data_IF_585977068434
#
_entry.id   IF_585977068434
#
_cell.length_a   1.000
_cell.length_b   1.000
_cell.length_c   1.000
_cell.angle_alpha   90.00
_cell.angle_beta   90.00
_cell.angle_gamma   90.00
#
_symmetry.space_group_name_H-M   'P 1'
#
loop_
_entity.id
_entity.type
_entity.pdbx_description
1 polymer ?
#
# COMPACT_ATOMS: atom_id res chain seq x y z
N UNK A 1 23.47 -77.20 19.29
CA UNK A 1 24.65 -76.32 19.46
C UNK A 1 24.31 -75.16 18.31
N UNK A 2 23.44 -74.10 18.50
CA UNK A 2 22.88 -73.29 17.54
C UNK A 2 23.53 -72.06 17.76
N UNK A 3 24.27 -71.28 16.97
CA UNK A 3 24.83 -69.65 17.27
C UNK A 3 23.64 -69.03 16.83
N UNK A 4 23.28 -68.63 18.00
CA UNK A 4 22.23 -67.28 17.35
C UNK A 4 23.50 -66.01 16.86
N UNK A 5 23.59 -65.83 15.86
CA UNK A 5 24.22 -64.38 15.57
C UNK A 5 23.19 -63.15 15.87
N UNK A 6 23.33 -62.10 16.99
CA UNK A 6 22.99 -60.69 16.88
C UNK A 6 23.04 -60.01 16.05
N UNK A 7 22.12 -59.38 15.04
CA UNK A 7 22.44 -58.63 14.28
C UNK A 7 22.02 -56.95 14.65
N UNK A 8 22.91 -56.63 15.46
CA UNK A 8 22.62 -55.46 15.41
C UNK A 8 22.46 -54.34 14.30
N UNK A 9 21.16 -53.21 14.72
CA UNK A 9 20.53 -52.41 13.77
C UNK A 9 21.36 -51.07 14.02
N UNK A 10 22.20 -50.79 14.20
CA UNK A 10 22.30 -49.28 14.02
C UNK A 10 21.74 -48.57 13.17
N UNK A 11 20.30 -48.31 13.56
CA UNK A 11 19.59 -46.67 13.11
C UNK A 11 19.99 -45.53 13.34
N UNK A 12 20.95 -44.92 13.18
CA UNK A 12 21.07 -43.70 12.81
C UNK A 12 20.18 -43.41 12.13
N UNK A 13 19.08 -42.68 12.18
CA UNK A 13 18.00 -41.96 11.52
C UNK A 13 18.46 -40.74 11.87
N UNK A 14 19.50 -40.17 11.67
CA UNK A 14 19.45 -38.30 11.45
C UNK A 14 18.61 -37.77 10.65
N UNK A 15 17.82 -37.31 10.64
CA UNK A 15 16.91 -36.33 10.05
C UNK A 15 17.71 -35.50 9.30
N UNK A 16 17.60 -35.63 8.00
CA UNK A 16 18.27 -35.05 6.87
C UNK A 16 17.71 -33.58 7.19
N UNK A 17 18.70 -32.43 7.59
CA UNK A 17 18.06 -30.90 7.62
C UNK A 17 17.55 -30.58 5.89
N UNK A 18 16.43 -30.09 6.08
CA UNK A 18 15.94 -30.01 4.91
C UNK A 18 16.89 -28.99 4.16
N UNK A 19 16.74 -29.06 2.83
CA UNK A 19 17.92 -28.34 1.94
C UNK A 19 18.00 -27.26 2.27
N UNK A 20 16.72 -26.33 2.50
CA UNK A 20 16.28 -25.03 2.20
C UNK A 20 17.29 -24.28 3.39
N UNK A 21 17.21 -25.38 4.65
CA UNK A 21 17.75 -24.45 5.80
C UNK A 21 19.48 -24.30 5.28
N UNK A 22 19.94 -24.97 4.50
CA UNK A 22 21.46 -24.94 4.01
C UNK A 22 21.54 -23.20 3.05
N UNK A 23 20.62 -22.81 2.30
CA UNK A 23 20.80 -22.02 2.03
C UNK A 23 21.14 -20.96 2.79
N UNK A 24 22.16 -20.06 1.96
CA UNK A 24 22.38 -18.51 2.41
C UNK A 24 21.57 -17.88 2.77
N UNK A 25 21.69 -16.85 4.24
CA UNK A 25 20.42 -16.05 3.92
C UNK A 25 20.15 -15.15 3.34
N UNK A 26 21.00 -14.58 2.32
CA UNK A 26 20.92 -14.19 1.52
C UNK A 26 20.41 -14.56 0.31
N UNK A 27 20.36 -15.85 -0.24
CA UNK A 27 19.89 -16.38 -1.41
C UNK A 27 18.50 -16.43 -0.50
N UNK A 28 18.01 -17.28 0.73
CA UNK A 28 16.16 -17.32 0.97
C UNK A 28 16.26 -16.27 1.11
N UNK A 29 16.40 -14.74 1.01
CA UNK A 29 16.38 -13.67 1.11
C UNK A 29 15.77 -13.29 -0.07
N UNK A 30 16.25 -13.27 -1.28
CA UNK A 30 16.17 -13.42 -2.75
C UNK A 30 15.23 -14.36 -3.08
N UNK A 31 14.84 -15.65 -2.56
CA UNK A 31 14.26 -16.60 -2.82
C UNK A 31 12.46 -15.69 -2.79
N UNK A 32 12.35 -15.46 -1.01
CA UNK A 32 11.69 -14.97 -0.56
C UNK A 32 11.00 -13.39 -1.76
N UNK A 33 11.99 -13.02 -2.01
CA UNK A 33 11.47 -11.58 -2.76
C UNK A 33 10.42 -12.13 -4.10
N UNK A 34 10.92 -13.48 -4.58
CA UNK A 34 10.05 -13.69 -5.76
C UNK A 34 8.96 -14.08 -5.42
N UNK A 35 7.80 -14.09 -3.96
CA UNK A 35 7.16 -14.64 -3.50
C UNK A 35 6.41 -13.53 -3.65
N UNK A 36 5.02 -13.58 -4.57
CA UNK A 36 3.79 -12.35 -4.67
C UNK A 36 2.91 -12.25 -3.33
N UNK A 37 2.91 -13.66 -2.70
CA UNK A 37 2.24 -12.89 -1.48
C UNK A 37 2.48 -12.90 -0.27
N UNK A 38 1.75 -11.56 0.43
CA UNK A 38 2.17 -11.27 1.32
C UNK A 38 1.81 -12.02 2.68
N UNK A 39 1.00 -12.76 2.64
CA UNK A 39 0.49 -14.24 3.09
C UNK A 39 1.73 -14.90 3.73
N UNK A 40 1.93 -15.56 2.32
CA UNK A 40 3.32 -16.50 2.38
C UNK A 40 4.20 -15.89 3.26
N UNK A 41 4.71 -14.82 2.82
CA UNK A 41 5.68 -14.03 3.32
C UNK A 41 5.45 -13.65 5.09
N UNK A 42 4.20 -13.45 5.83
CA UNK A 42 4.16 -13.63 6.93
C UNK A 42 4.36 -14.60 7.61
N UNK A 43 3.86 -15.41 6.56
CA UNK A 43 4.14 -17.70 7.09
C UNK A 43 5.50 -17.83 7.55
N UNK A 44 5.82 -17.27 5.84
CA UNK A 44 7.46 -17.32 6.23
C UNK A 44 8.16 -16.86 7.50
N UNK A 45 8.00 -15.68 7.58
CA UNK A 45 8.56 -15.05 8.92
C UNK A 45 8.45 -15.65 10.95
N UNK A 46 7.35 -16.68 10.44
CA UNK A 46 6.88 -17.47 11.51
C UNK A 46 7.71 -18.56 11.84
N UNK A 47 8.34 -19.24 10.64
CA UNK A 47 9.11 -20.11 10.70
C UNK A 47 10.36 -20.33 11.01
N UNK A 48 11.87 -19.22 11.46
CA UNK A 48 12.41 -19.07 12.21
C UNK A 48 13.27 -17.89 12.52
N UNK A 49 14.10 -17.45 13.55
CA UNK A 49 14.45 -16.23 13.16
C UNK A 49 14.98 -15.96 11.93
N UNK A 50 15.79 -16.85 11.01
CA UNK A 50 16.75 -16.89 10.31
C UNK A 50 15.63 -16.44 8.87
N UNK A 51 14.44 -16.86 8.75
CA UNK A 51 13.48 -16.76 8.32
C UNK A 51 12.81 -15.35 8.11
N UNK A 52 12.61 -15.12 9.39
CA UNK A 52 12.20 -13.59 9.59
C UNK A 52 13.23 -12.73 9.04
N UNK A 53 14.64 -12.62 9.26
CA UNK A 53 15.37 -12.10 9.15
C UNK A 53 15.36 -11.70 7.59
N UNK A 54 15.63 -13.47 6.82
CA UNK A 54 15.06 -12.69 4.75
C UNK A 54 13.78 -12.46 4.69
N UNK A 55 13.29 -12.36 5.02
CA UNK A 55 11.63 -11.55 4.96
C UNK A 55 11.89 -10.05 4.96
N UNK A 56 12.38 -9.69 6.06
CA UNK A 56 12.70 -8.56 6.40
C UNK A 56 13.88 -7.60 5.18
N UNK A 57 14.53 -8.12 4.99
CA UNK A 57 15.50 -8.05 3.97
C UNK A 57 15.15 -8.23 2.42
N UNK A 58 14.23 -9.45 2.47
CA UNK A 58 13.28 -8.99 1.50
C UNK A 58 12.36 -7.96 0.84
N UNK A 59 12.06 -7.39 2.07
CA UNK A 59 10.85 -6.38 2.17
C UNK A 59 11.67 -4.97 1.66
N UNK A 60 13.05 -4.41 2.52
CA UNK A 60 13.24 -3.34 2.59
C UNK A 60 13.94 -3.68 0.75
N UNK A 61 14.04 -4.57 0.27
CA UNK A 61 14.62 -4.39 -1.33
C UNK A 61 13.48 -3.62 -1.92
N UNK A 62 12.21 -3.79 -1.73
CA UNK A 62 11.24 -3.88 -2.30
C UNK A 62 10.99 -2.24 -2.77
N UNK A 63 10.39 -1.62 -4.07
CA UNK A 63 10.11 -0.42 -4.04
C UNK A 63 8.65 -0.15 -4.62
N UNK A 64 8.12 -1.08 -4.70
CA UNK A 64 6.34 -1.39 -4.41
C UNK A 64 5.91 -2.54 -3.42
N UNK A 65 4.72 -1.85 -3.06
CA UNK A 65 3.88 -3.41 -1.79
C UNK A 65 2.34 -2.94 -2.25
N UNK A 66 1.94 -3.83 -2.54
CA UNK A 66 0.49 -3.84 -2.66
C UNK A 66 -0.28 -4.94 -2.07
N UNK A 67 -1.21 -4.58 -0.75
CA UNK A 67 -2.61 -5.79 -0.61
C UNK A 67 -3.71 -6.04 -1.39
N UNK A 68 -3.67 -5.56 -2.40
CA UNK A 68 -4.82 -5.29 -2.98
C UNK A 68 -5.06 -6.93 -3.96
N UNK A 69 -6.45 -7.74 -3.05
CA UNK A 69 -6.84 -9.08 -2.99
C UNK A 69 -6.16 -9.93 -2.09
N UNK A 70 -5.65 -9.35 -0.97
CA UNK A 70 -5.44 -10.13 0.11
C UNK A 70 -5.80 -9.52 1.48
N UNK A 71 -6.32 -10.83 2.12
CA UNK A 71 -6.99 -10.57 3.13
C UNK A 71 -5.90 -9.85 4.24
N UNK A 72 -5.61 -8.58 4.70
CA UNK A 72 -4.63 -8.25 5.47
C UNK A 72 -5.45 -7.22 6.32
N UNK A 73 -4.85 -6.95 7.89
CA UNK A 73 -5.38 -6.35 8.52
C UNK A 73 -4.49 -5.57 9.14
N UNK A 74 -4.85 -4.37 9.54
CA UNK A 74 -4.26 -3.14 10.59
C UNK A 74 -2.73 -3.31 10.79
N UNK A 75 -2.09 -4.46 11.65
CA UNK A 75 -1.28 -4.56 11.92
C UNK A 75 -0.29 -5.65 11.30
N UNK A 76 -0.65 -6.35 10.60
CA UNK A 76 0.31 -7.42 9.94
C UNK A 76 0.38 -5.80 8.70
N UNK A 77 -0.52 -5.57 8.09
CA UNK A 77 -0.34 -4.26 7.20
C UNK A 77 0.89 -3.05 7.59
N UNK A 78 0.84 -2.90 9.23
CA UNK A 78 2.14 -1.75 9.73
C UNK A 78 3.36 -2.46 9.83
N UNK A 79 3.75 -3.81 9.89
CA UNK A 79 4.72 -4.55 10.21
C UNK A 79 5.64 -4.78 8.42
N UNK A 80 4.59 -4.91 8.01
CA UNK A 80 4.95 -5.24 6.16
C UNK A 80 5.77 -3.67 5.59
N UNK A 81 4.83 -2.55 6.13
CA UNK A 81 5.11 -1.55 5.54
C UNK A 81 6.39 -1.03 6.02
N UNK A 82 6.76 -1.35 7.24
CA UNK A 82 7.73 -0.66 8.35
C UNK A 82 9.05 -1.64 8.41
N UNK A 83 8.81 -2.91 7.12
CA UNK A 83 10.14 -3.86 7.00
C UNK A 83 10.52 -3.02 5.07
N UNK A 84 9.35 -2.24 4.49
CA UNK A 84 9.88 -2.17 3.47
C UNK A 84 10.71 -0.52 3.23
N UNK A 85 12.14 -0.17 3.87
CA UNK A 85 12.52 0.93 3.95
C UNK A 85 12.67 1.49 3.27
N UNK A 86 12.55 1.01 1.50
CA UNK A 86 12.77 1.27 -0.15
C UNK A 86 11.50 2.01 -0.39
N UNK A 87 10.45 1.62 -0.18
CA UNK A 87 9.19 1.80 -0.21
C UNK A 87 8.38 3.29 -1.57
N UNK A 88 8.28 2.95 -2.18
CA UNK A 88 7.98 4.13 -3.06
C UNK A 88 6.34 4.24 -3.54
N UNK A 89 5.81 2.87 -3.78
CA UNK A 89 4.62 2.99 -4.26
C UNK A 89 3.73 1.51 -3.15
N UNK A 90 2.86 2.24 -2.35
CA UNK A 90 2.00 1.74 -1.63
C UNK A 90 0.26 1.22 -2.10
N UNK A 91 -0.15 0.47 -2.29
CA UNK A 91 -1.11 0.03 -2.90
C UNK A 91 -2.05 -0.79 -1.32
N UNK A 92 -3.40 -0.44 -0.72
CA UNK A 92 -3.95 -1.10 0.21
C UNK A 92 -5.31 -0.67 -0.72
N UNK A 93 -5.67 -0.49 -1.84
CA UNK A 93 -6.80 -0.72 -2.38
C UNK A 93 -7.62 -2.05 -1.92
N UNK A 94 -9.13 -1.92 -1.96
CA UNK A 94 -9.98 -2.73 -1.72
C UNK A 94 -10.35 -3.20 -3.33
N UNK A 95 -9.41 -4.38 -3.35
CA UNK A 95 -9.94 -5.42 -4.89
C UNK A 95 -10.69 -6.74 -4.38
N UNK A 96 -10.78 -7.20 -3.44
CA UNK A 96 -11.83 -7.89 -2.75
C UNK A 96 -12.39 -8.05 -1.52
N UNK A 97 -13.32 -8.56 -1.09
CA UNK A 97 -14.12 -9.04 0.43
C UNK A 97 -12.63 -9.47 1.26
N UNK A 98 -12.09 -8.75 1.98
CA UNK A 98 -11.83 -9.15 3.29
C UNK A 98 -10.83 -8.39 3.66
N UNK A 99 -10.20 -7.21 3.10
CA UNK A 99 -9.29 -5.77 3.15
C UNK A 99 -10.04 -5.49 4.64
N UNK A 100 -9.55 -5.42 5.41
CA UNK A 100 -10.07 -4.30 6.67
C UNK A 100 -8.67 -3.55 7.48
N UNK A 101 -8.21 -2.98 6.82
CA UNK A 101 -7.34 -1.48 6.90
C UNK A 101 -8.16 -0.60 6.84
N UNK A 102 -7.68 -0.17 8.29
CA UNK A 102 -9.25 1.21 8.96
C UNK A 102 -7.94 2.59 9.31
N UNK A 103 -8.78 3.76 9.77
CA UNK A 103 -7.76 4.50 10.21
C UNK A 103 -6.70 4.49 11.56
N UNK A 104 -6.99 2.86 12.21
CA UNK A 104 -5.87 2.88 13.04
C UNK A 104 -4.96 1.84 12.27
N UNK A 105 -4.96 1.89 10.93
CA UNK A 105 -4.10 0.86 10.30
C UNK A 105 -2.94 2.02 9.61
N UNK A 106 -3.67 3.14 9.57
CA UNK A 106 -2.89 3.88 8.11
C UNK A 106 -2.39 4.97 9.61
N UNK A 107 -2.91 4.98 10.62
CA UNK A 107 -2.24 5.77 11.78
C UNK A 107 -0.82 4.97 11.96
N UNK A 108 -1.26 3.98 12.09
CA UNK A 108 0.55 3.09 12.29
C UNK A 108 1.54 2.92 11.53
N UNK A 109 0.88 2.72 10.08
CA UNK A 109 1.45 3.27 9.32
C UNK A 109 2.28 4.25 8.79
N UNK A 110 1.81 5.68 8.93
CA UNK A 110 2.03 6.47 9.23
C UNK A 110 3.65 6.87 10.19
N UNK A 111 3.41 6.12 10.94
CA UNK A 111 4.67 5.99 11.70
C UNK A 111 6.32 5.23 11.21
N UNK A 112 5.52 4.41 9.98
CA UNK A 112 7.08 3.89 9.09
C UNK A 112 8.22 5.17 8.22
N UNK A 113 9.28 4.73 8.32
CA UNK A 113 10.42 6.04 7.69
C UNK A 113 10.00 5.54 6.37
N UNK A 114 9.36 5.03 5.46
CA UNK A 114 9.49 5.14 4.21
C UNK A 114 8.24 5.91 4.06
N UNK A 115 7.61 6.39 4.72
CA UNK A 115 6.14 7.42 4.32
C UNK A 115 6.75 8.50 3.68
N UNK A 116 7.71 9.23 4.12
CA UNK A 116 8.15 10.43 3.70
C UNK A 116 8.95 10.36 2.27
N UNK A 117 8.71 8.95 1.75
CA UNK A 117 9.75 8.51 0.87
C UNK A 117 8.64 8.15 -0.47
N UNK A 118 7.11 7.84 -0.05
CA UNK A 118 6.04 7.18 -1.25
C UNK A 118 5.68 8.34 -2.00
N UNK A 119 6.36 8.13 -2.73
CA UNK A 119 5.36 8.57 -4.10
C UNK A 119 3.82 8.71 -4.76
N UNK A 120 3.81 7.38 -4.57
CA UNK A 120 2.48 6.92 -5.03
C UNK A 120 1.46 5.85 -3.59
N UNK A 121 0.04 6.11 -3.40
CA UNK A 121 -0.50 6.09 -2.15
C UNK A 121 -2.02 5.55 -2.92
N UNK A 122 -2.70 4.34 -3.09
CA UNK A 122 -3.60 3.61 -3.23
C UNK A 122 -4.48 3.80 -2.04
N UNK A 123 -5.49 3.86 -1.50
CA UNK A 123 -6.50 3.75 -0.46
C UNK A 123 -7.88 3.37 -1.06
N UNK A 124 -7.86 2.70 -2.43
CA UNK A 124 -8.89 2.60 -2.87
C UNK A 124 -10.58 1.85 -2.62
N UNK A 125 -11.44 2.26 -2.59
CA UNK A 125 -12.25 1.52 -1.71
C UNK A 125 -12.57 1.05 -0.69
N UNK A 126 -11.77 1.36 0.51
CA UNK A 126 -11.90 1.15 1.60
C UNK A 126 -12.41 2.64 2.78
N UNK A 127 -14.08 1.34 3.48
CA UNK A 127 -15.37 1.76 3.61
C UNK A 127 -14.57 2.39 4.93
N UNK A 128 -13.31 1.18 5.84
CA UNK A 128 -13.15 2.07 7.24
C UNK A 128 -12.07 3.13 7.43
N UNK A 129 -11.64 3.87 5.88
CA UNK A 129 -10.98 4.79 6.00
C UNK A 129 -11.60 6.35 5.95
N UNK A 130 -11.20 7.42 6.73
CA UNK A 130 -11.93 8.96 7.19
C UNK A 130 -10.92 9.53 7.05
N UNK A 131 -11.02 10.99 7.23
CA UNK A 131 -10.44 12.30 7.79
C UNK A 131 -9.28 11.81 8.48
N UNK A 132 -9.65 10.73 9.68
CA UNK A 132 -8.58 10.48 10.78
C UNK A 132 -7.29 10.20 10.22
N UNK A 133 -7.73 9.03 9.58
CA UNK A 133 -6.51 7.80 9.19
C UNK A 133 -5.39 8.64 8.05
N UNK A 134 -6.39 9.63 7.06
CA UNK A 134 -5.73 9.92 6.23
C UNK A 134 -4.65 11.21 6.27
N UNK A 135 -5.34 12.23 7.19
CA UNK A 135 -4.77 13.36 7.42
C UNK A 135 -3.07 12.74 8.45
N UNK A 136 -3.29 11.54 9.04
CA UNK A 136 -2.15 11.39 9.81
C UNK A 136 -1.11 10.73 8.72
N UNK A 137 -1.41 10.01 7.61
CA UNK A 137 -0.74 9.44 6.47
C UNK A 137 0.15 10.70 5.90
N UNK A 138 -0.61 11.37 5.53
CA UNK A 138 -0.61 12.61 4.27
C UNK A 138 0.54 13.77 4.92
N UNK A 139 0.60 13.82 6.22
CA UNK A 139 1.01 15.03 7.13
C UNK A 139 2.67 14.45 7.32
N UNK A 140 3.39 13.43 6.71
CA UNK A 140 4.49 12.78 6.36
C UNK A 140 4.81 12.58 5.32
N UNK A 141 3.73 12.18 4.30
CA UNK A 141 3.96 11.95 2.65
C UNK A 141 4.58 13.00 2.01
N UNK A 142 5.94 13.33 2.08
CA UNK A 142 6.08 14.65 1.26
C UNK A 142 6.41 14.86 0.23
N UNK A 143 6.71 13.36 0.25
CA UNK A 143 7.12 13.05 -1.57
C UNK A 143 6.32 12.61 -2.42
N UNK A 144 4.96 12.99 -2.15
CA UNK A 144 3.65 12.20 -2.92
C UNK A 144 3.48 12.83 -3.46
N UNK A 145 3.56 11.78 -5.18
CA UNK A 145 3.10 12.45 -6.35
C UNK A 145 1.68 12.04 -6.83
N UNK A 146 1.19 10.96 -6.60
CA UNK A 146 -0.04 10.28 -6.57
C UNK A 146 -0.61 9.88 -5.70
N UNK A 147 -2.38 9.91 -5.61
CA UNK A 147 -2.89 9.52 -4.08
C UNK A 147 -4.13 9.59 -5.06
N UNK A 148 -4.39 8.00 -4.77
CA UNK A 148 -5.85 7.50 -4.93
C UNK A 148 -6.53 7.29 -3.51
N UNK A 149 -7.74 8.09 -2.82
CA UNK A 149 -8.26 7.92 -1.90
C UNK A 149 -10.44 7.73 -2.21
N UNK A 150 -10.09 7.81 -4.05
CA UNK A 150 -12.03 6.87 -3.92
C UNK A 150 -12.28 6.42 -3.44
N UNK A 151 -14.17 5.93 -2.96
CA UNK A 151 -14.66 5.29 -2.77
C UNK A 151 -14.38 5.11 -0.76
N UNK A 152 -13.67 6.25 -0.16
CA UNK A 152 -13.67 6.45 0.67
C UNK A 152 -14.40 7.32 1.45
N UNK A 153 -14.43 7.32 2.89
CA UNK A 153 -15.36 8.43 3.49
C UNK A 153 -14.84 10.03 4.16
N UNK A 154 -13.69 10.14 3.30
CA UNK A 154 -13.08 11.76 3.49
C UNK A 154 -13.88 12.64 3.45
N UNK A 155 -13.97 13.69 3.63
CA UNK A 155 -14.53 15.23 4.08
C UNK A 155 -13.19 16.49 3.23
N UNK A 156 -13.18 17.66 3.27
CA UNK A 156 -12.63 18.59 3.02
C UNK A 156 -11.58 18.67 3.60
N UNK A 157 -11.52 17.98 5.13
CA UNK A 157 -10.54 17.95 6.48
C UNK A 157 -9.22 17.19 5.85
N UNK A 158 -9.45 16.31 4.90
CA UNK A 158 -8.66 15.27 4.12
C UNK A 158 -7.76 16.25 3.21
N UNK A 159 -8.28 16.72 2.34
CA UNK A 159 -7.85 17.81 1.26
C UNK A 159 -7.14 18.63 2.02
N UNK A 160 -7.68 19.40 2.71
CA UNK A 160 -6.77 20.66 3.43
C UNK A 160 -5.53 20.16 4.16
N UNK A 161 -5.59 18.82 4.39
CA UNK A 161 -4.17 18.06 4.97
C UNK A 161 -3.37 17.63 3.50
N UNK A 162 -4.07 17.23 2.45
CA UNK A 162 -3.32 16.81 1.74
C UNK A 162 -2.82 18.16 0.76
N UNK A 163 -3.26 19.24 0.90
CA UNK A 163 -2.75 20.21 0.10
C UNK A 163 -1.78 21.21 1.08
N UNK A 164 -1.64 21.00 2.58
CA UNK A 164 -0.65 21.54 3.19
C UNK A 164 0.52 20.44 3.31
N UNK A 165 0.49 19.45 2.89
CA UNK A 165 1.71 18.44 3.20
C UNK A 165 2.04 18.12 2.09
N UNK A 166 1.47 17.82 1.07
CA UNK A 166 1.90 17.01 -0.34
C UNK A 166 2.29 17.74 -1.25
N UNK A 167 2.80 19.00 -1.37
CA UNK A 167 2.82 20.01 -2.38
C UNK A 167 3.50 19.76 -3.72
N UNK A 168 4.08 18.53 -3.88
CA UNK A 168 4.83 17.71 -4.86
C UNK A 168 3.60 17.03 -5.88
N UNK A 169 2.21 17.17 -5.26
CA UNK A 169 1.38 16.18 -5.96
C UNK A 169 0.69 16.53 -7.26
N UNK A 170 0.98 15.47 -8.17
CA UNK A 170 0.49 15.79 -9.54
C UNK A 170 -0.80 14.92 -9.75
N UNK A 171 -1.54 14.01 -9.37
CA UNK A 171 -2.50 13.30 -9.55
C UNK A 171 -3.13 13.02 -8.23
N UNK A 172 -4.92 13.13 -7.90
CA UNK A 172 -5.40 12.82 -7.02
C UNK A 172 -6.68 12.10 -7.47
N UNK A 173 -7.33 11.11 -7.03
CA UNK A 173 -8.39 10.23 -7.41
C UNK A 173 -9.62 10.43 -6.48
N UNK A 174 -10.30 11.05 -6.64
CA UNK A 174 -11.64 11.53 -5.53
C UNK A 174 -12.84 10.79 -6.05
N UNK A 175 -12.86 9.62 -6.68
CA UNK A 175 -14.05 8.86 -7.10
C UNK A 175 -14.90 8.59 -6.16
N UNK A 176 -16.10 8.89 -5.98
CA UNK A 176 -16.82 8.63 -5.30
C UNK A 176 -16.77 9.36 -3.86
N UNK A 177 -15.56 10.06 -3.08
CA UNK A 177 -16.13 11.09 -2.55
C UNK A 177 -16.87 11.87 -1.96
N UNK A 178 -18.38 11.46 -1.86
CA UNK A 178 -19.67 12.57 -1.70
C UNK A 178 -19.65 13.54 -0.58
N UNK A 179 -18.77 13.46 0.55
CA UNK A 179 -18.63 14.38 1.39
C UNK A 179 -17.76 15.54 1.54
N UNK A 180 -16.89 15.15 0.33
CA UNK A 180 -15.95 16.58 -0.22
C UNK A 180 -16.47 17.61 -1.13
N UNK A 181 -16.25 19.24 -0.77
CA UNK A 181 -17.04 19.83 -1.45
C UNK A 181 -16.09 21.00 -2.32
N UNK A 182 -16.83 21.38 -3.12
CA UNK A 182 -15.71 22.86 -3.75
C UNK A 182 -14.58 23.32 -2.75
N UNK A 183 -15.15 23.49 -1.48
CA UNK A 183 -14.12 24.44 -0.89
C UNK A 183 -12.67 23.30 -0.76
N UNK A 184 -13.04 21.64 -0.50
CA UNK A 184 -11.75 20.87 -0.12
C UNK A 184 -10.85 21.27 -1.52
N UNK A 185 -11.66 20.97 -3.12
CA UNK A 185 -11.23 21.21 -4.17
C UNK A 185 -10.22 22.88 -4.54
N UNK A 186 -10.62 23.61 -4.12
CA UNK A 186 -9.97 25.17 -4.07
C UNK A 186 -8.88 25.17 -3.22
N UNK A 187 -8.98 24.92 -2.34
CA UNK A 187 -7.19 24.70 -1.60
C UNK A 187 -6.64 23.40 -1.98
N UNK A 188 -6.99 22.61 -2.60
CA UNK A 188 -5.68 21.64 -3.38
C UNK A 188 -5.77 22.13 -3.90
N UNK A 189 -6.06 22.88 -5.22
CA UNK A 189 -5.70 23.49 -6.37
C UNK A 189 -4.96 24.45 -6.19
N UNK A 190 -5.29 25.28 -4.93
CA UNK A 190 -4.69 26.32 -4.49
C UNK A 190 -3.45 26.47 -3.92
N UNK A 191 -2.89 24.99 -3.38
CA UNK A 191 -2.08 24.96 -3.03
C UNK A 191 -0.71 23.61 -3.81
N UNK A 192 -1.24 23.04 -4.18
CA UNK A 192 -0.56 21.88 -4.94
C UNK A 192 -0.38 22.60 -6.29
N UNK A 193 0.61 23.26 -6.66
CA UNK A 193 0.72 24.02 -7.65
C UNK A 193 1.57 23.01 -8.68
N UNK A 194 1.90 21.72 -8.52
CA UNK A 194 2.37 20.99 -10.01
C UNK A 194 1.28 19.88 -9.92
N UNK A 195 -0.35 20.27 -9.57
CA UNK A 195 -1.45 19.32 -9.68
C UNK A 195 -1.70 19.43 -11.26
N UNK A 196 -1.71 17.85 -11.57
CA UNK A 196 -2.48 17.78 -13.27
C UNK A 196 -3.38 17.25 -13.81
N UNK A 197 -3.76 16.73 -12.90
CA UNK A 197 -4.95 16.25 -12.73
C UNK A 197 -6.14 15.69 -11.59
N UNK A 198 -7.47 15.81 -11.52
CA UNK A 198 -8.31 15.62 -10.55
C UNK A 198 -9.06 14.34 -11.16
N UNK A 199 -9.58 13.14 -10.49
CA UNK A 199 -10.44 12.79 -10.49
C UNK A 199 -11.66 12.74 -9.70
N UNK A 200 -13.01 13.21 -10.59
CA UNK A 200 -13.81 13.57 -9.72
C UNK A 200 -15.35 12.95 -10.09
N UNK A 201 -14.99 12.12 -10.39
CA UNK A 201 -16.05 11.03 -11.02
C UNK A 201 -17.10 10.83 -9.92
N UNK A 202 -18.25 10.40 -9.89
CA UNK A 202 -19.23 10.61 -8.47
C UNK A 202 -19.63 10.65 -7.42
N UNK A 203 -18.55 12.37 -7.53
CA UNK A 203 -18.83 13.16 -6.43
C UNK A 203 -20.23 14.44 -6.48
N UNK A 204 -20.55 14.68 -5.43
CA UNK A 204 -21.67 15.51 -5.09
C UNK A 204 -21.47 16.95 -5.59
N UNK A 205 -20.21 17.19 -6.47
CA UNK A 205 -19.88 19.03 -6.74
C UNK A 205 -20.53 19.07 -8.07
N UNK A 206 -21.09 20.47 -7.77
CA UNK A 206 -21.74 21.06 -9.17
C UNK A 206 -20.69 20.99 -10.45
N UNK A 207 -20.96 20.80 -11.69
CA UNK A 207 -20.35 20.76 -12.65
C UNK A 207 -19.76 22.60 -12.97
N UNK A 208 -20.17 23.46 -12.30
CA UNK A 208 -19.82 24.79 -12.55
C UNK A 208 -18.59 25.04 -11.24
N UNK A 209 -18.34 24.17 -10.57
CA UNK A 209 -17.65 24.39 -9.45
C UNK A 209 -16.16 24.00 -10.07
N UNK A 210 -16.52 23.63 -11.41
CA UNK A 210 -14.85 22.87 -11.81
C UNK A 210 -14.56 24.28 -12.75
N UNK A 211 -15.04 24.98 -13.22
CA UNK A 211 -15.02 26.42 -13.87
C UNK A 211 -14.08 26.99 -13.28
N UNK A 212 -14.78 27.29 -11.64
CA UNK A 212 -13.71 27.84 -11.16
C UNK A 212 -12.39 27.45 -10.75
N UNK A 213 -12.03 26.46 -10.99
CA UNK A 213 -11.15 25.35 -10.39
C UNK A 213 -10.25 25.76 -11.89
N UNK A 214 -10.44 25.77 -13.00
CA UNK A 214 -9.89 25.94 -14.35
C UNK A 214 -9.44 27.21 -14.17
N UNK A 215 -9.97 28.37 -13.65
CA UNK A 215 -9.72 29.72 -13.56
C UNK A 215 -8.27 29.99 -13.00
N UNK A 216 -7.92 28.94 -11.78
CA UNK A 216 -7.18 28.99 -10.45
C UNK A 216 -6.17 28.41 -11.24
N UNK A 217 -5.68 27.06 -12.44
CA UNK A 217 -5.23 25.97 -12.87
C UNK A 217 -5.72 25.68 -14.45
N UNK A 218 -5.43 26.82 -15.27
CA UNK A 218 -5.99 26.55 -16.76
C UNK A 218 -5.06 24.87 -17.36
N UNK A 219 -3.74 24.55 -16.94
CA UNK A 219 -3.56 23.18 -17.54
C UNK A 219 -4.19 22.12 -16.55
N UNK A 220 -5.06 21.87 -15.65
CA UNK A 220 -5.78 21.28 -15.16
C UNK A 220 -6.61 20.00 -15.70
N UNK A 221 -6.10 18.93 -15.54
CA UNK A 221 -6.90 17.76 -16.24
C UNK A 221 -8.26 17.26 -15.29
N UNK A 222 -9.10 17.43 -15.89
CA UNK A 222 -10.05 17.25 -14.66
C UNK A 222 -11.14 15.80 -15.65
N UNK A 223 -11.22 14.78 -14.44
CA UNK A 223 -11.70 13.63 -14.91
C UNK A 223 -13.06 12.86 -14.50
N UNK A 224 -13.97 12.39 -15.20
CA UNK A 224 -14.97 11.88 -14.21
C UNK A 224 -15.65 10.62 -14.67
N UNK A 225 -14.20 9.36 -15.54
CA UNK A 225 -14.51 8.42 -15.27
C UNK A 225 -13.13 7.46 -14.43
N UNK A 226 -14.01 6.54 -13.83
CA UNK A 226 -13.58 5.63 -12.93
C UNK A 226 -12.17 5.05 -13.45
N UNK A 227 -10.95 5.12 -12.96
CA UNK A 227 -9.52 4.40 -13.32
C UNK A 227 -9.59 3.35 -13.72
N UNK A 228 -10.83 2.54 -12.87
CA UNK A 228 -10.42 0.80 -12.91
C UNK A 228 -10.89 0.19 -14.68
N UNK A 229 -10.97 1.08 -15.35
CA UNK A 229 -11.37 0.15 -16.53
C UNK A 229 -10.07 0.59 -17.30
N UNK A 230 -9.23 1.23 -16.88
CA UNK A 230 -7.65 0.93 -17.76
C UNK A 230 -6.36 0.18 -17.31
N UNK A 231 -7.17 -0.12 -16.01
CA UNK A 231 -6.21 -1.29 -15.82
C UNK A 231 -5.79 -2.99 -16.37
N UNK A 232 -6.70 -2.86 -17.38
CA UNK A 232 -7.12 -4.05 -18.38
C UNK A 232 -6.78 -4.47 -19.41
N UNK A 233 -6.28 -3.50 -20.53
CA UNK A 233 -6.04 -3.11 -21.55
C UNK A 233 -4.81 -2.24 -21.79
N UNK A 234 -3.70 -3.35 -21.64
CA UNK A 234 -2.97 -3.81 -22.73
C UNK A 234 -2.79 -4.18 -23.87
N UNK A 235 -3.52 -3.98 -24.62
CA UNK A 235 -3.25 -4.64 -25.89
C UNK A 235 -1.99 -4.95 -26.31
N UNK A 236 -1.32 -6.17 -26.64
CA UNK A 236 -0.24 -6.19 -27.33
C UNK A 236 -0.59 -5.83 -29.37
#
# INVERSE_FOLDING_TARGET
MEKQQHHQRDGDGGAAEPDIERLPADLLAHVLSLLPSFRDLSMAGGVSRRWRWAVERSLASRRRLSFAGQRTGDDTAARLVRAAVNLRDLDISRSCWGCQITDHGLIKISTADCVGNLTSISLWGLAGITDKGVVHLVSRAYSLQHLNIGGTFITDESLYAVANSCTNLKSIILWSCRHVTEAGLVALVNKCRRLECINVGGMRVPPESFVGLLSISPALQIRSIPHILNAGVQVS
#
